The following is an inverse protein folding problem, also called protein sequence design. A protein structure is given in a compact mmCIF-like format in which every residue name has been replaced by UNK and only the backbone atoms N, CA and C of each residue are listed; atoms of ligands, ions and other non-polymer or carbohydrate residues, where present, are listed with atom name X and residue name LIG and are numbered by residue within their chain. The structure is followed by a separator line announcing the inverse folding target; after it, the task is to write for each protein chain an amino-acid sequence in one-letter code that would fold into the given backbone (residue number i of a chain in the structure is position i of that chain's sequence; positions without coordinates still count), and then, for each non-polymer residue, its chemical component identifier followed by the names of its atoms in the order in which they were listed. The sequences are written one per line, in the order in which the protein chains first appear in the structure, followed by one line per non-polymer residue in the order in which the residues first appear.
data_IF_928306503862
#
_entry.id   IF_928306503862
#
_cell.length_a   1.000
_cell.length_b   1.000
_cell.length_c   1.000
_cell.angle_alpha   90.00
_cell.angle_beta   90.00
_cell.angle_gamma   90.00
#
_symmetry.space_group_name_H-M   'P 1'
#
loop_
_entity.id
_entity.type
_entity.pdbx_description
1 polymer ?
#
# COMPACT_ATOMS: atom_id res chain seq x y z
N UNK A 1 -6.92 -1.99 -23.99
CA UNK A 1 -7.23 -1.32 -23.14
C UNK A 1 -6.65 -0.88 -21.84
N UNK A 2 -6.83 -2.31 -21.55
CA UNK A 2 -6.85 -2.30 -19.60
C UNK A 2 -5.38 -2.13 -19.50
N UNK A 3 -4.18 -2.66 -19.69
CA UNK A 3 -2.97 -2.22 -19.68
C UNK A 3 -2.73 -0.94 -19.31
N UNK A 4 -3.40 0.05 -20.81
CA UNK A 4 -3.02 1.58 -21.15
C UNK A 4 -3.47 2.02 -19.48
N UNK A 5 -5.16 1.76 -19.14
CA UNK A 5 -5.39 2.84 -18.20
C UNK A 5 -4.62 2.23 -16.51
N UNK A 6 -4.23 1.12 -16.78
CA UNK A 6 -3.31 0.56 -15.66
C UNK A 6 -2.12 1.28 -15.48
N UNK A 7 -1.57 0.98 -16.72
CA UNK A 7 -0.13 2.20 -16.64
C UNK A 7 -0.08 3.43 -16.35
N UNK A 8 -1.14 4.14 -17.18
CA UNK A 8 -1.37 5.69 -16.94
C UNK A 8 -1.60 6.41 -15.61
N UNK A 9 -2.82 4.80 -14.74
CA UNK A 9 -3.14 5.43 -13.01
C UNK A 9 -1.82 4.75 -12.20
N UNK A 10 -1.14 3.73 -12.90
CA UNK A 10 0.56 3.69 -11.94
C UNK A 10 1.19 4.46 -12.39
N UNK A 11 1.46 5.05 -13.77
CA UNK A 11 2.34 6.36 -13.38
C UNK A 11 2.29 7.55 -12.92
N UNK A 12 0.80 8.07 -12.60
CA UNK A 12 0.12 8.94 -12.49
C UNK A 12 0.08 9.09 -10.68
N UNK A 13 0.34 7.67 -9.66
CA UNK A 13 0.57 7.17 -8.98
C UNK A 13 2.26 7.50 -8.07
N UNK A 14 2.37 6.91 -9.42
CA UNK A 14 4.03 6.80 -8.81
C UNK A 14 4.60 8.23 -8.98
N UNK A 15 4.37 9.41 -10.03
CA UNK A 15 4.22 10.75 -9.65
C UNK A 15 3.67 11.45 -8.50
N UNK A 16 2.98 11.37 -7.97
CA UNK A 16 2.33 11.72 -7.40
C UNK A 16 3.18 11.51 -5.75
N UNK A 17 3.59 9.97 -5.65
CA UNK A 17 4.99 9.63 -4.19
C UNK A 17 5.85 10.64 -4.53
N UNK A 18 5.88 10.42 -5.53
CA UNK A 18 7.50 11.47 -5.63
C UNK A 18 7.54 12.66 -5.64
N UNK A 19 6.08 13.46 -6.19
CA UNK A 19 6.11 15.08 -5.92
C UNK A 19 5.66 15.02 -4.16
N UNK A 20 5.11 14.64 -3.62
CA UNK A 20 4.57 14.54 -2.39
C UNK A 20 5.92 14.07 -1.04
N UNK A 21 7.12 13.67 -2.02
CA UNK A 21 8.04 13.02 -0.91
C UNK A 21 7.87 11.94 -0.62
N UNK A 22 6.58 11.07 -0.35
CA UNK A 22 6.57 10.26 0.42
C UNK A 22 7.32 8.68 -0.32
N UNK A 23 7.78 9.06 -1.45
CA UNK A 23 9.64 8.04 -1.41
C UNK A 23 10.46 7.67 -0.90
N UNK A 24 10.80 9.29 0.14
CA UNK A 24 11.72 9.39 1.33
C UNK A 24 11.64 8.73 2.61
N UNK A 25 12.37 7.78 2.83
CA UNK A 25 11.86 7.00 4.18
C UNK A 25 12.16 8.17 5.50
N UNK A 26 12.93 9.19 5.51
CA UNK A 26 13.04 10.02 6.46
C UNK A 26 12.10 10.69 6.96
N UNK A 27 11.23 11.00 5.79
CA UNK A 27 9.77 11.98 6.08
C UNK A 27 8.37 10.63 6.47
N UNK A 28 8.76 9.66 6.40
CA UNK A 28 8.07 8.51 7.21
C UNK A 28 8.10 8.22 8.44
N UNK A 29 9.74 8.44 8.81
CA UNK A 29 10.62 7.97 10.64
C UNK A 29 10.23 9.39 10.48
N UNK A 30 10.10 10.48 10.15
CA UNK A 30 9.77 11.80 10.97
C UNK A 30 8.45 12.39 11.42
N UNK A 31 7.53 11.61 10.55
CA UNK A 31 6.50 11.27 10.93
C UNK A 31 5.55 10.55 12.24
N UNK A 32 6.17 9.53 12.15
CA UNK A 32 6.20 8.46 13.15
C UNK A 32 6.77 9.12 14.43
N UNK A 33 8.16 9.44 14.45
CA UNK A 33 8.89 10.37 15.64
C UNK A 33 8.31 11.43 16.33
N UNK A 34 7.32 10.78 16.92
CA UNK A 34 6.26 11.70 17.75
C UNK A 34 7.13 12.22 18.99
N UNK A 35 8.51 11.98 19.29
CA UNK A 35 8.90 12.00 20.76
C UNK A 35 10.13 13.07 20.28
N UNK A 36 10.29 13.23 18.80
CA UNK A 36 11.78 13.98 18.05
C UNK A 36 10.99 15.28 17.24
N UNK A 37 11.56 15.46 16.70
CA UNK A 37 11.52 16.58 15.36
C UNK A 37 10.06 16.53 14.94
N UNK A 38 9.06 16.32 15.18
CA UNK A 38 8.06 15.84 14.58
C UNK A 38 7.22 16.42 13.49
N UNK A 39 7.22 15.84 12.08
CA UNK A 39 7.22 16.57 10.34
C UNK A 39 5.56 16.19 10.11
N UNK A 40 4.82 17.01 10.43
CA UNK A 40 3.24 16.64 10.30
C UNK A 40 2.89 16.60 8.62
N UNK A 41 3.98 16.83 7.98
CA UNK A 41 3.47 17.09 6.31
C UNK A 41 3.64 15.93 5.69
N UNK A 42 3.49 14.35 6.42
CA UNK A 42 2.40 13.41 5.38
C UNK A 42 1.33 13.25 6.13
N UNK A 43 0.92 13.58 6.98
CA UNK A 43 -0.61 13.53 7.95
C UNK A 43 -1.64 14.50 6.84
N UNK A 44 -1.11 15.64 6.17
CA UNK A 44 -1.77 16.11 5.33
C UNK A 44 -2.02 15.67 4.00
N UNK A 45 -1.01 15.08 3.61
CA UNK A 45 -1.09 13.76 2.28
C UNK A 45 -1.72 12.96 2.14
N UNK A 46 -1.90 12.56 3.27
CA UNK A 46 -2.66 11.16 3.82
C UNK A 46 -4.05 11.26 4.06
N UNK A 47 -4.64 12.59 4.56
CA UNK A 47 -5.68 12.97 4.57
C UNK A 47 -6.15 13.58 3.46
N UNK A 48 -5.40 14.13 2.61
CA UNK A 48 -5.74 14.46 1.42
C UNK A 48 -6.34 13.20 0.36
N UNK A 49 -5.35 11.96 0.33
CA UNK A 49 -5.18 10.76 -0.52
C UNK A 49 -6.57 10.16 0.09
N UNK A 50 -6.76 10.13 1.51
CA UNK A 50 -8.03 9.37 1.94
C UNK A 50 -9.52 9.94 1.34
N UNK A 51 -8.64 11.07 1.96
CA UNK A 51 -10.70 12.33 1.74
C UNK A 51 -10.72 11.86 0.10
N UNK A 52 -10.16 11.95 -1.31
CA UNK A 52 -10.21 11.45 -2.66
C UNK A 52 -10.70 10.32 -2.35
N UNK A 53 -10.03 9.29 -1.84
CA UNK A 53 -10.42 7.53 -2.21
C UNK A 53 -11.57 7.55 -1.49
N UNK A 54 -12.11 8.33 -0.73
CA UNK A 54 -13.51 7.98 -0.04
C UNK A 54 -14.31 8.45 -0.72
N UNK A 55 -14.65 9.37 -1.84
CA UNK A 55 -15.18 10.37 -2.38
C UNK A 55 -15.41 9.27 -3.74
N UNK A 56 -14.05 9.11 -3.81
CA UNK A 56 -14.07 8.36 -4.97
C UNK A 56 -14.57 6.69 -5.26
N UNK A 57 -14.48 5.89 -4.11
CA UNK A 57 -15.01 4.66 -4.02
C UNK A 57 -16.72 4.90 -3.51
N UNK A 58 -17.18 6.20 -2.84
CA UNK A 58 -18.53 6.45 -2.59
C UNK A 58 -19.07 6.56 -3.78
N UNK A 59 -18.62 7.34 -5.22
CA UNK A 59 -19.50 7.52 -6.13
C UNK A 59 -19.00 5.92 -6.99
N UNK A 60 -18.00 5.35 -6.84
CA UNK A 60 -17.84 4.07 -7.23
C UNK A 60 -18.84 2.61 -7.21
N UNK A 61 -19.47 3.27 -5.66
CA UNK A 61 -20.53 2.40 -5.01
C UNK A 61 -21.68 2.30 -5.59
N UNK A 62 -22.12 4.05 -5.59
CA UNK A 62 -23.31 4.29 -6.55
C UNK A 62 -23.48 4.09 -7.56
N UNK A 63 -22.32 4.23 -8.62
CA UNK A 63 -22.72 3.28 -9.89
C UNK A 63 -22.71 1.72 -9.93
N UNK A 64 -22.17 1.08 -8.97
CA UNK A 64 -22.03 -0.71 -9.28
C UNK A 64 -21.56 -0.72 -10.07
N UNK A 65 -20.69 -0.57 -11.54
CA UNK A 65 -19.89 -1.21 -12.20
C UNK A 65 -19.10 0.03 -12.59
N UNK A 66 -17.86 -0.69 -13.13
CA UNK A 66 -16.72 0.00 -13.64
C UNK A 66 -16.96 1.04 -15.07
N UNK A 67 -16.25 2.04 -14.85
CA UNK A 67 -15.79 2.79 -16.38
C UNK A 67 -15.85 2.07 -17.57
N UNK A 68 -15.79 0.67 -17.46
CA UNK A 68 -15.79 -0.20 -18.37
C UNK A 68 -17.17 -0.84 -18.90
N UNK A 69 -18.18 -1.27 -18.02
CA UNK A 69 -19.47 -1.49 -17.47
C UNK A 69 -19.28 -3.03 -17.02
N UNK A 70 -18.30 -3.56 -16.36
CA UNK A 70 -17.80 -4.50 -15.56
C UNK A 70 -18.47 -4.37 -14.58
N UNK A 71 -18.69 -5.09 -13.65
CA UNK A 71 -19.33 -5.58 -12.46
C UNK A 71 -17.95 -5.23 -11.75
N UNK A 72 -18.10 -3.81 -10.19
CA UNK A 72 -17.07 -3.48 -9.29
C UNK A 72 -17.42 -4.56 -8.92
N UNK A 73 -16.44 -5.26 -8.30
CA UNK A 73 -15.54 -6.28 -7.64
C UNK A 73 -15.76 -5.90 -5.87
N UNK A 74 -16.77 -6.48 -5.46
CA UNK A 74 -16.51 -5.50 -3.91
C UNK A 74 -15.81 -6.89 -2.97
N UNK A 75 -14.89 -6.46 -1.77
CA UNK A 75 -14.83 -7.52 -1.06
C UNK A 75 -15.64 -8.32 -0.35
N UNK A 76 -15.38 -9.50 -0.26
CA UNK A 76 -16.55 -10.40 0.28
C UNK A 76 -16.53 -10.91 1.72
N UNK A 77 -15.15 -10.44 2.12
CA UNK A 77 -14.66 -10.58 3.54
C UNK A 77 -15.18 -9.64 4.70
N UNK A 78 -16.00 -9.65 5.41
CA UNK A 78 -16.02 -8.59 6.17
C UNK A 78 -15.99 -9.25 7.97
N UNK A 79 -15.71 -10.33 8.17
CA UNK A 79 -14.90 -10.48 9.47
C UNK A 79 -13.92 -10.30 9.74
N UNK A 80 -13.60 -9.50 11.11
CA UNK A 80 -12.47 -9.42 11.55
C UNK A 80 -11.78 -10.61 12.11
N UNK A 81 -11.09 -11.46 11.90
CA UNK A 81 -10.30 -12.75 12.57
C UNK A 81 -9.06 -12.57 13.17
N UNK A 82 -8.75 -13.27 13.90
CA UNK A 82 -7.56 -13.47 14.57
C UNK A 82 -5.75 -13.44 13.96
N UNK A 83 -6.03 -14.42 12.40
CA UNK A 83 -5.20 -14.15 11.30
C UNK A 83 -4.78 -12.87 11.07
N UNK A 84 -6.12 -12.01 10.61
CA UNK A 84 -5.76 -10.50 10.01
C UNK A 84 -5.22 -9.47 10.93
N UNK A 85 -5.78 -9.80 12.17
CA UNK A 85 -5.10 -8.75 13.70
C UNK A 85 -3.73 -9.00 13.54
N UNK A 86 -3.53 -10.21 13.78
CA UNK A 86 -1.84 -10.73 13.89
C UNK A 86 -1.19 -10.27 13.20
N UNK A 87 -1.68 -10.60 11.25
CA UNK A 87 -0.46 -10.42 10.33
C UNK A 87 -0.81 -8.59 10.37
N UNK A 88 -1.88 -7.93 10.59
CA UNK A 88 -2.06 -6.65 10.30
C UNK A 88 -0.93 -6.22 11.40
N UNK A 89 -0.64 -6.40 12.43
CA UNK A 89 0.09 -5.85 13.39
C UNK A 89 1.87 -6.51 13.35
N UNK A 90 2.15 -7.23 12.53
CA UNK A 90 3.40 -7.77 12.00
C UNK A 90 3.76 -6.62 10.80
N UNK A 91 3.14 -7.01 10.01
CA UNK A 91 2.71 -5.80 8.90
C UNK A 91 2.96 -4.50 8.79
N UNK A 92 2.46 -3.89 9.98
CA UNK A 92 2.59 -2.55 10.50
C UNK A 92 4.00 -2.21 11.37
N UNK A 93 4.35 -3.47 12.31
CA UNK A 93 5.59 -3.25 12.56
C UNK A 93 6.62 -3.51 11.68
N UNK A 94 7.03 -3.69 10.74
CA UNK A 94 7.59 -4.43 9.87
C UNK A 94 7.93 -3.01 8.81
N UNK A 95 6.71 -2.08 8.06
CA UNK A 95 6.95 -1.18 8.08
C UNK A 95 7.04 0.20 8.60
N UNK A 96 6.97 0.34 10.21
CA UNK A 96 7.33 1.41 11.17
C UNK A 96 8.85 1.40 11.46
N UNK A 97 9.42 -0.03 11.35
CA UNK A 97 10.54 0.00 11.48
C UNK A 97 11.73 -0.10 10.53
N UNK A 98 10.95 -0.71 9.46
CA UNK A 98 11.73 -0.03 7.79
C UNK A 98 11.20 1.39 7.33
N UNK A 99 10.34 2.41 7.69
CA UNK A 99 9.96 3.86 7.35
C UNK A 99 9.82 3.42 5.87
N UNK A 100 9.18 2.60 5.33
CA UNK A 100 9.57 2.17 3.60
C UNK A 100 7.52 1.22 3.61
N UNK A 101 6.84 1.95 3.10
CA UNK A 101 5.36 1.54 2.41
C UNK A 101 5.61 0.76 1.20
N UNK A 102 4.91 -0.30 1.30
CA UNK A 102 4.40 -0.77 -0.07
C UNK A 102 4.42 -0.24 -1.50
N UNK A 103 3.86 1.11 -1.19
CA UNK A 103 3.75 2.09 -2.28
C UNK A 103 5.21 2.65 -2.90
N UNK A 104 5.53 3.17 -1.84
CA UNK A 104 6.88 4.22 -2.01
C UNK A 104 8.59 2.98 -2.55
N UNK A 105 7.87 1.48 -1.83
CA UNK A 105 8.86 0.65 -2.07
C UNK A 105 9.25 0.20 -3.43
N UNK A 106 7.78 0.28 -4.30
CA UNK A 106 7.90 -0.19 -5.42
C UNK A 106 8.55 1.26 -6.47
N UNK A 107 8.37 2.34 -6.08
CA UNK A 107 8.75 3.51 -6.38
C UNK A 107 10.29 3.60 -6.59
N UNK A 108 11.22 3.17 -5.26
CA UNK A 108 12.19 2.95 -4.75
C UNK A 108 13.21 2.25 -5.41
N UNK A 109 12.45 1.04 -5.56
CA UNK A 109 12.64 0.06 -6.63
C UNK A 109 13.03 0.11 -7.92
N UNK A 110 11.95 0.83 -8.28
CA UNK A 110 12.39 1.72 -9.61
C UNK A 110 13.12 3.14 -9.86
N UNK A 111 13.42 3.12 -8.81
CA UNK A 111 14.66 4.13 -8.69
C UNK A 111 16.01 3.68 -8.69
N UNK A 112 16.24 2.53 -8.08
CA UNK A 112 16.98 1.13 -7.99
C UNK A 112 18.08 2.09 -6.65
N UNK A 113 17.03 2.37 -5.51
CA UNK A 113 17.50 2.40 -4.11
C UNK A 113 17.64 1.22 -3.69
N UNK A 114 18.68 0.81 -3.06
CA UNK A 114 19.18 -0.47 -2.40
C UNK A 114 17.95 -0.41 -0.89
N UNK A 115 17.49 0.16 -0.60
CA UNK A 115 16.57 -0.12 0.77
C UNK A 115 15.29 -0.36 0.04
N UNK A 116 14.73 0.20 -1.23
CA UNK A 116 13.42 -0.06 -1.78
C UNK A 116 13.95 -1.67 -2.62
N UNK A 117 15.03 -2.14 -2.39
CA UNK A 117 15.74 -3.83 -3.35
C UNK A 117 14.81 -4.37 -2.11
N UNK A 118 15.79 -4.35 -1.07
CA UNK A 118 15.81 -5.08 0.09
C UNK A 118 14.26 -4.98 0.62
N UNK A 119 13.56 -4.24 0.81
CA UNK A 119 11.89 -4.22 1.53
C UNK A 119 11.45 -5.01 0.34
N UNK A 120 11.37 -5.02 -1.22
CA UNK A 120 10.19 -5.82 -1.71
C UNK A 120 11.20 -7.31 -2.11
N UNK A 121 11.94 -7.23 -1.88
CA UNK A 121 12.95 -8.65 -1.90
C UNK A 121 11.92 -9.56 -0.49
N UNK A 122 12.07 -8.75 0.71
CA UNK A 122 11.50 -9.50 2.11
C UNK A 122 9.87 -9.75 1.57
N UNK A 123 9.43 -8.20 1.19
CA UNK A 123 7.88 -8.49 1.16
C UNK A 123 7.39 -10.17 0.24
N UNK A 124 8.22 -9.88 -0.93
CA UNK A 124 7.51 -11.03 -1.69
C UNK A 124 8.28 -12.30 -0.99
N UNK A 125 9.76 -12.57 -0.21
CA UNK A 125 9.46 -13.74 0.37
C UNK A 125 8.61 -14.10 1.17
N UNK A 126 8.33 -12.91 1.91
CA UNK A 126 6.94 -13.24 3.22
C UNK A 126 5.85 -14.05 2.81
N UNK A 127 5.24 -13.58 1.51
CA UNK A 127 3.97 -13.61 0.34
C UNK A 127 4.82 -14.95 0.07
N UNK A 128 5.39 -15.46 -0.11
CA UNK A 128 5.55 -16.71 -1.03
C UNK A 128 6.08 -17.86 -0.20
N UNK A 129 6.37 -17.52 1.54
CA UNK A 129 6.57 -18.51 2.86
C UNK A 129 4.87 -18.69 3.19
N UNK A 130 3.89 -17.29 3.15
CA UNK A 130 2.89 -17.87 3.67
C UNK A 130 1.81 -18.53 2.72
N UNK A 131 2.34 -18.41 1.14
CA UNK A 131 1.32 -19.08 0.41
C UNK A 131 1.81 -20.41 0.52
N UNK A 132 3.02 -21.14 0.84
CA UNK A 132 3.55 -21.94 0.61
C UNK A 132 3.23 -22.41 1.80
N UNK A 133 3.06 -22.13 2.88
CA UNK A 133 2.12 -22.99 4.38
C UNK A 133 0.72 -22.95 4.32
N UNK A 134 -0.21 -21.54 3.78
CA UNK A 134 -1.19 -22.34 3.76
C UNK A 134 -1.47 -23.22 2.51
N UNK A 135 -0.79 -23.34 1.55
CA UNK A 135 -0.81 -24.58 0.54
C UNK A 135 -0.87 -26.28 1.15
N UNK A 136 0.10 -25.55 1.98
CA UNK A 136 0.51 -27.37 3.15
C UNK A 136 -0.24 -27.54 3.76
N UNK A 137 -1.18 -26.22 4.25
CA UNK A 137 -1.99 -26.62 5.28
C UNK A 137 -3.82 -27.03 4.62
N UNK A 138 -3.65 -26.51 3.19
CA UNK A 138 -5.08 -27.03 2.91
C UNK A 138 -5.03 -28.16 2.08
N UNK A 139 -3.74 -28.86 2.24
CA UNK A 139 -3.20 -30.25 1.55
C UNK A 139 -4.02 -31.66 2.96
N UNK A 140 -4.18 -31.13 4.29
CA UNK A 140 -4.51 -31.96 4.79
C UNK A 140 -5.84 -32.17 5.36
#
# INVERSE_FOLDING_TARGET
MTVLIAFAAGLVFGLGLLVSGMADPAKVLGFLDIAGPWDPSLALVMAGAVGVALVAFALARRRGTTLRGTPLQWPAAHGIDARLVGGSMLFGIGWGLAGICPGPALVLLGMGVPDGVWFVAALLAGMAVFEGIERWRGRG
#
